data_IF_996600047391
#
_entry.id   IF_996600047391
#
_cell.length_a   1.000
_cell.length_b   1.000
_cell.length_c   1.000
_cell.angle_alpha   90.00
_cell.angle_beta   90.00
_cell.angle_gamma   90.00
#
_symmetry.space_group_name_H-M   'P 1'
#
loop_
_entity.id
_entity.type
_entity.pdbx_description
1 polymer ?
#
# COMPACT_ATOMS: atom_id res chain seq x y z
N UNK A 1 -14.21 -8.43 -18.24
CA UNK A 1 -12.96 -8.31 -17.45
C UNK A 1 -12.21 -6.72 -17.86
N UNK A 2 -12.76 -6.27 -16.84
CA UNK A 2 -11.33 -5.20 -16.61
C UNK A 2 -10.11 -5.40 -16.13
N UNK A 3 -9.02 -5.65 -17.24
CA UNK A 3 -7.57 -5.74 -17.01
C UNK A 3 -7.29 -4.69 -16.11
N UNK A 4 -7.14 -4.91 -14.10
CA UNK A 4 -6.56 -4.01 -13.50
C UNK A 4 -5.07 -3.70 -14.50
N UNK A 5 -5.10 -2.17 -14.19
CA UNK A 5 -3.61 -1.61 -14.64
C UNK A 5 -2.76 -2.39 -13.96
N UNK A 6 -2.33 -2.32 -12.88
CA UNK A 6 -1.61 -3.01 -12.17
C UNK A 6 -1.08 -4.31 -11.71
N UNK A 7 -0.28 -4.93 -12.25
CA UNK A 7 -0.01 -6.47 -11.71
C UNK A 7 0.52 -6.93 -10.04
N UNK A 8 0.39 -8.33 -9.85
CA UNK A 8 0.65 -8.68 -8.69
C UNK A 8 2.31 -8.03 -8.21
N UNK A 9 3.02 -8.42 -9.05
CA UNK A 9 4.41 -8.29 -8.65
C UNK A 9 4.75 -6.26 -8.32
N UNK A 10 3.95 -6.00 -9.21
CA UNK A 10 4.27 -4.13 -8.49
C UNK A 10 3.65 -3.74 -7.33
N UNK A 11 2.40 -4.71 -7.01
CA UNK A 11 1.72 -4.12 -5.70
C UNK A 11 2.77 -5.26 -4.35
N UNK A 12 3.37 -6.07 -5.24
CA UNK A 12 4.54 -6.58 -3.97
C UNK A 12 5.44 -5.64 -3.73
N UNK A 13 5.68 -5.36 -5.11
CA UNK A 13 7.02 -4.37 -5.05
C UNK A 13 6.97 -3.09 -4.69
N UNK A 14 5.62 -2.47 -4.40
CA UNK A 14 4.87 -1.70 -3.59
C UNK A 14 5.09 -1.62 -2.38
N UNK A 15 4.39 -2.80 -1.64
CA UNK A 15 4.04 -3.11 -0.72
C UNK A 15 5.51 -3.59 0.46
N UNK A 16 6.17 -4.29 -0.09
CA UNK A 16 7.88 -4.19 0.19
C UNK A 16 8.32 -3.18 0.34
N UNK A 17 8.71 -2.36 -0.18
CA UNK A 17 9.47 -1.11 -0.44
C UNK A 17 9.08 -0.32 0.70
N UNK A 18 7.51 0.11 0.49
CA UNK A 18 6.94 0.53 2.23
C UNK A 18 7.19 0.05 3.43
N UNK A 19 7.06 -0.98 3.30
CA UNK A 19 7.04 -1.62 4.59
C UNK A 19 8.75 -1.73 5.24
N UNK A 20 9.31 -1.96 4.17
CA UNK A 20 10.62 -2.37 4.65
C UNK A 20 11.59 -0.48 5.01
N UNK A 21 11.31 0.56 3.96
CA UNK A 21 11.09 1.72 4.91
C UNK A 21 10.99 2.16 6.12
N UNK A 22 9.67 1.78 5.97
CA UNK A 22 8.92 2.34 7.20
C UNK A 22 9.51 1.63 8.50
N UNK A 23 9.79 0.22 8.44
CA UNK A 23 10.90 -0.58 9.40
C UNK A 23 12.18 0.24 9.57
N UNK A 24 13.22 0.61 8.67
CA UNK A 24 14.15 0.94 8.80
C UNK A 24 14.17 2.49 9.21
N UNK A 25 13.04 3.41 8.91
CA UNK A 25 13.07 4.53 9.55
C UNK A 25 12.36 4.61 10.75
N UNK A 26 12.03 4.07 11.34
CA UNK A 26 10.90 3.51 12.39
C UNK A 26 9.77 4.36 12.35
N UNK A 27 9.18 4.16 11.08
CA UNK A 27 7.80 4.96 10.96
C UNK A 27 7.06 4.15 11.17
N UNK A 28 6.09 4.04 12.06
CA UNK A 28 4.95 3.12 12.33
C UNK A 28 3.53 3.33 11.48
N UNK A 29 3.30 4.34 10.53
CA UNK A 29 2.28 4.88 9.92
C UNK A 29 2.56 6.18 8.70
N UNK A 30 1.95 5.61 7.41
CA UNK A 30 2.16 7.08 6.76
C UNK A 30 1.08 7.16 6.13
N UNK A 31 0.73 8.74 5.70
CA UNK A 31 -0.27 9.09 4.83
C UNK A 31 -0.11 8.15 3.35
N UNK A 32 -1.92 7.96 2.89
CA UNK A 32 -1.38 7.81 1.66
C UNK A 32 -0.58 8.69 0.35
N UNK A 33 -0.65 10.21 0.29
CA UNK A 33 0.23 10.95 0.54
C UNK A 33 1.50 10.72 0.38
N UNK A 34 2.13 10.71 1.46
CA UNK A 34 3.50 10.76 1.73
C UNK A 34 3.79 9.43 0.88
N UNK A 35 2.82 8.37 1.48
CA UNK A 35 3.69 7.03 0.56
C UNK A 35 3.83 6.84 -0.55
N UNK A 36 3.02 8.06 -1.56
CA UNK A 36 3.00 8.03 -3.04
C UNK A 36 3.93 8.52 -3.09
N UNK A 37 4.42 10.35 -2.46
CA UNK A 37 5.78 10.76 -2.68
C UNK A 37 7.20 9.96 -2.59
N UNK A 38 6.82 9.17 -1.38
CA UNK A 38 8.47 8.04 -1.29
C UNK A 38 8.17 7.25 -2.58
N UNK A 39 7.19 6.64 -2.93
CA UNK A 39 7.53 5.63 -4.22
C UNK A 39 7.82 6.53 -5.06
N UNK A 40 7.46 7.69 -5.50
CA UNK A 40 7.66 8.32 -6.74
C UNK A 40 9.20 8.92 -6.58
N UNK A 41 9.89 9.83 -5.48
CA UNK A 41 11.02 9.65 -5.43
C UNK A 41 12.26 8.37 -5.50
N UNK A 42 11.83 7.28 -5.39
CA UNK A 42 12.32 6.03 -5.58
C UNK A 42 12.01 5.32 -6.76
N UNK A 43 11.34 5.45 -7.73
CA UNK A 43 11.24 5.48 -8.91
C UNK A 43 10.76 3.90 -8.78
N UNK A 44 8.71 3.71 -7.55
CA UNK A 44 9.15 2.33 -7.39
C UNK A 44 7.94 2.27 -7.96
N UNK A 45 6.77 3.62 -7.56
CA UNK A 45 5.42 3.67 -8.59
C UNK A 45 5.45 5.30 -9.40
N UNK A 46 5.19 5.36 -10.84
CA UNK A 46 5.21 6.23 -11.26
C UNK A 46 4.41 7.08 -10.30
N UNK A 47 4.55 8.35 -10.62
CA UNK A 47 3.23 9.06 -9.75
C UNK A 47 3.06 10.58 -11.01
N UNK A 48 2.93 10.32 -12.17
CA UNK A 48 2.76 10.95 -13.50
C UNK A 48 1.73 10.87 -14.29
N UNK A 49 0.43 9.26 -13.80
CA UNK A 49 -0.47 8.98 -14.15
C UNK A 49 -1.72 9.74 -13.36
N UNK A 50 -2.57 10.33 -13.99
CA UNK A 50 -3.66 11.42 -13.32
C UNK A 50 -3.37 12.58 -13.42
N UNK A 51 -4.40 13.43 -12.61
CA UNK A 51 -4.83 14.74 -12.72
C UNK A 51 -4.22 15.34 -11.43
N UNK A 52 -3.38 14.32 -10.40
CA UNK A 52 -3.05 14.97 -9.29
C UNK A 52 -1.60 14.17 -8.61
N UNK A 53 -0.59 14.47 -8.27
CA UNK A 53 0.47 13.68 -7.39
C UNK A 53 -0.34 12.51 -6.77
N UNK A 54 -0.15 11.06 -6.49
CA UNK A 54 -0.72 10.11 -5.48
C UNK A 54 -1.67 9.61 -6.33
N UNK A 55 -1.77 9.84 -7.42
CA UNK A 55 -3.03 9.43 -7.78
C UNK A 55 -2.99 8.00 -8.30
N UNK A 56 -2.24 7.63 -8.80
CA UNK A 56 -1.77 5.63 -9.08
C UNK A 56 -2.07 5.33 -7.76
N UNK A 57 -1.31 5.86 -6.74
CA UNK A 57 -1.36 5.07 -5.21
C UNK A 57 -2.47 5.03 -4.91
N UNK A 58 -3.36 5.70 -5.16
CA UNK A 58 -4.82 5.93 -4.40
C UNK A 58 -5.66 5.16 -5.44
N UNK A 59 -5.60 4.96 -6.54
CA UNK A 59 -6.31 4.13 -7.41
C UNK A 59 -6.06 2.64 -7.06
N UNK A 60 -4.41 2.40 -6.80
CA UNK A 60 -4.51 1.21 -6.57
C UNK A 60 -5.28 0.67 -5.10
N UNK A 61 -4.63 1.54 -4.12
CA UNK A 61 -5.51 1.18 -2.99
C UNK A 61 -6.94 0.88 -3.30
N UNK A 62 -7.97 1.60 -3.59
CA UNK A 62 -8.72 1.67 -4.33
C UNK A 62 -9.49 0.07 -4.63
N UNK A 63 -8.58 -0.23 -5.94
CA UNK A 63 -8.58 -1.48 -6.83
C UNK A 63 -8.43 -2.65 -5.81
N UNK A 64 -7.28 -2.42 -4.39
CA UNK A 64 -6.93 -3.80 -3.61
C UNK A 64 -8.19 -3.46 -2.65
N UNK A 65 -9.06 -2.66 -2.49
CA UNK A 65 -10.37 -2.75 -1.38
C UNK A 65 -11.72 -3.11 -2.43
N UNK A 66 -11.53 -3.12 -3.85
CA UNK A 66 -12.73 -3.72 -4.31
C UNK A 66 -12.50 -4.84 -4.92
N UNK A 67 -11.23 -5.82 -4.46
CA UNK A 67 -10.72 -7.05 -4.77
C UNK A 67 -9.99 -7.22 -6.18
N UNK A 68 -9.97 -6.07 -7.09
CA UNK A 68 -9.60 -6.30 -8.42
C UNK A 68 -8.28 -6.21 -8.36
N UNK A 69 -7.26 -6.22 -7.14
CA UNK A 69 -5.80 -6.64 -7.55
C UNK A 69 -6.08 -7.12 -5.83
N UNK A 70 -4.17 -7.56 -5.41
CA UNK A 70 -4.28 -7.81 -4.07
C UNK A 70 -4.08 -6.68 -3.30
N UNK A 71 -4.14 -6.64 -2.25
CA UNK A 71 -3.85 -5.49 -0.71
C UNK A 71 -2.70 -5.02 -0.90
N UNK A 72 -2.29 -3.55 -0.67
CA UNK A 72 -0.91 -3.21 -0.42
C UNK A 72 -1.07 -3.34 1.11
N UNK A 73 0.15 -3.95 1.55
CA UNK A 73 0.85 -4.49 2.51
C UNK A 73 0.73 -3.35 3.21
N UNK A 74 -0.52 -3.38 4.73
CA UNK A 74 -0.71 -2.29 5.50
C UNK A 74 -1.47 -1.16 5.30
N UNK A 75 -1.85 -1.49 4.47
CA UNK A 75 -3.12 -0.74 3.53
C UNK A 75 -4.12 -0.64 4.62
N UNK A 76 -4.93 0.69 5.38
CA UNK A 76 -6.13 1.10 5.80
C UNK A 76 -6.94 1.75 5.72
N UNK A 77 -8.00 1.92 6.05
CA UNK A 77 -8.92 3.04 5.60
C UNK A 77 -10.21 2.96 6.70
N UNK A 78 -10.65 3.90 7.64
CA UNK A 78 -11.28 3.28 8.54
C UNK A 78 -12.58 3.41 7.58
N UNK A 79 -13.35 5.01 7.13
CA UNK A 79 -14.13 4.61 5.83
C UNK A 79 -14.24 4.81 4.80
N UNK A 80 -15.46 4.66 3.74
CA UNK A 80 -15.38 5.26 2.21
C UNK A 80 -15.07 6.84 2.79
N UNK A 81 -14.33 7.16 1.35
CA UNK A 81 -14.19 8.61 1.55
C UNK A 81 -13.42 9.47 2.36
N UNK A 82 -12.51 8.60 3.71
CA UNK A 82 -11.90 8.79 4.78
C UNK A 82 -10.60 8.53 4.05
N UNK A 83 -9.40 9.57 5.15
CA UNK A 83 -7.99 9.72 4.13
C UNK A 83 -7.00 7.91 3.81
N UNK A 84 -6.67 7.18 3.61
CA UNK A 84 -5.65 6.32 3.53
C UNK A 84 -4.83 6.32 4.42
N UNK A 85 -4.42 5.24 4.89
CA UNK A 85 -3.14 4.97 6.02
C UNK A 85 -2.30 3.66 5.76
N UNK A 86 -1.24 3.88 5.50
CA UNK A 86 -0.20 2.75 5.65
C UNK A 86 0.60 2.18 6.89
N UNK A 87 0.04 1.30 7.92
CA UNK A 87 0.62 1.10 8.82
C UNK A 87 1.57 -0.06 8.70
N UNK A 88 2.74 0.47 9.36
CA UNK A 88 3.88 -1.01 9.28
C UNK A 88 3.29 -2.11 10.31
N UNK A 89 3.35 -2.78 9.71
CA UNK A 89 3.23 -4.39 9.74
C UNK A 89 4.13 -5.20 10.37
N UNK A 90 3.68 -5.24 11.57
CA UNK A 90 5.02 -5.69 12.79
C UNK A 90 5.02 -7.67 12.14
N UNK A 91 6.20 -7.34 11.99
CA UNK A 91 6.44 -9.18 11.64
C UNK A 91 6.48 -10.32 12.87
N UNK A 92 5.97 -9.99 13.72
CA UNK A 92 5.30 -10.35 15.17
C UNK A 92 3.90 -11.15 15.07
N UNK A 93 3.27 -10.07 14.43
CA UNK A 93 1.57 -10.35 13.78
C UNK A 93 1.27 -11.13 13.03
N UNK A 94 2.52 -11.99 12.24
CA UNK A 94 2.25 -12.85 10.86
C UNK A 94 2.35 -14.29 11.84
N UNK A 95 2.99 -14.60 12.84
CA UNK A 95 3.17 -15.91 13.64
C UNK A 95 2.07 -16.06 14.44
N UNK A 96 0.64 -15.55 14.49
CA UNK A 96 -0.14 -15.41 15.63
C UNK A 96 -1.95 -16.45 15.02
N UNK A 97 -1.82 -17.41 14.42
CA UNK A 97 -2.95 -18.70 13.94
C UNK A 97 -1.93 -19.74 14.41
N UNK A 98 -2.41 -20.98 15.36
CA UNK A 98 -3.39 -20.98 16.05
C UNK A 98 -3.04 -22.11 17.62
N UNK A 99 -3.71 -21.59 18.52
CA UNK A 99 -3.59 -22.51 19.54
C UNK A 99 -4.09 -23.63 19.33
N UNK A 100 -3.15 -24.77 18.93
CA UNK A 100 -3.56 -26.37 19.54
C UNK A 100 -4.41 -26.25 20.59
N UNK A 101 -5.39 -26.98 20.51
CA UNK A 101 -6.03 -27.43 22.27
C UNK A 101 -5.47 -28.31 22.14
#
# INVERSE_FOLDING_TARGET
MLKSKYTRKEVDKVSQFLQNYMAQSAIHSLTADQAAELLAKNSVLRNDIGPKPGFNFREMLRQGREGKIEKVAGAFQLRPKTKWTINLIDKSTLNKTIPTR
#
